data_IF_571381116854
#
_entry.id   IF_571381116854
#
_cell.length_a   1.000
_cell.length_b   1.000
_cell.length_c   1.000
_cell.angle_alpha   90.00
_cell.angle_beta   90.00
_cell.angle_gamma   90.00
#
_symmetry.space_group_name_H-M   'P 1'
#
loop_
_entity.id
_entity.type
_entity.pdbx_description
1 polymer ?
#
# COMPACT_ATOMS: atom_id res chain seq x y z
N UNK A 1 22.64 -3.60 -5.25
CA UNK A 1 22.06 -5.13 -3.98
C UNK A 1 21.33 -5.21 -4.92
N UNK A 2 21.11 -6.71 -5.77
CA UNK A 2 20.13 -7.36 -6.36
C UNK A 2 19.22 -8.82 -6.03
N UNK A 3 18.24 -8.23 -4.86
CA UNK A 3 18.07 -9.18 -4.04
C UNK A 3 16.42 -9.58 -5.00
N UNK A 4 16.51 -10.88 -5.52
CA UNK A 4 15.67 -11.47 -5.89
C UNK A 4 13.92 -11.40 -5.15
N UNK A 5 13.52 -10.26 -5.32
CA UNK A 5 12.47 -10.31 -4.00
C UNK A 5 11.13 -10.26 -5.13
N UNK A 6 10.06 -11.10 -5.42
CA UNK A 6 8.71 -11.08 -5.44
C UNK A 6 7.53 -10.69 -4.55
N UNK A 7 7.20 -10.04 -5.34
CA UNK A 7 5.25 -9.19 -4.53
C UNK A 7 4.81 -9.71 -4.57
N UNK A 8 3.51 -9.79 -4.06
CA UNK A 8 2.01 -10.34 -4.13
C UNK A 8 1.29 -9.33 -3.83
N UNK A 9 0.37 -8.51 -4.09
CA UNK A 9 -0.56 -7.63 -3.24
C UNK A 9 -2.14 -8.01 -3.76
N UNK A 10 -2.56 -8.32 -2.40
CA UNK A 10 -4.27 -8.25 -2.65
C UNK A 10 -5.02 -6.79 -1.71
N UNK A 11 -5.89 -6.88 -2.03
CA UNK A 11 -6.71 -6.06 -1.57
C UNK A 11 -7.25 -4.78 -2.94
N UNK A 12 -7.54 -3.94 -2.59
CA UNK A 12 -7.92 -2.31 -3.23
C UNK A 12 -6.64 -2.07 -3.64
N UNK A 13 -5.80 -2.05 -4.79
CA UNK A 13 -4.86 -1.27 -5.14
C UNK A 13 -5.01 0.31 -5.70
N UNK A 14 -6.39 0.17 -6.12
CA UNK A 14 -6.38 1.76 -6.92
C UNK A 14 -6.49 2.88 -5.66
N UNK A 15 -5.47 3.51 -5.99
CA UNK A 15 -5.01 4.23 -5.24
C UNK A 15 -5.69 5.87 -5.74
N UNK A 16 -6.82 6.23 -6.92
CA UNK A 16 -7.50 7.20 -7.08
C UNK A 16 -8.56 7.20 -6.60
N UNK A 17 -8.98 5.82 -6.26
CA UNK A 17 -10.63 5.96 -5.86
C UNK A 17 -10.88 7.19 -4.88
N UNK A 18 -12.17 7.42 -4.77
CA UNK A 18 -12.32 8.48 -3.40
C UNK A 18 -12.42 7.88 -1.92
N UNK A 19 -12.13 8.25 -0.90
CA UNK A 19 -12.00 7.21 0.86
C UNK A 19 -13.38 6.55 0.75
N UNK A 20 -14.41 7.16 0.26
CA UNK A 20 -16.12 6.97 -0.08
C UNK A 20 -15.81 5.05 -0.73
N UNK A 21 -15.47 5.41 -1.69
CA UNK A 21 -15.72 4.38 -2.78
C UNK A 21 -14.78 3.25 -2.57
N UNK A 22 -13.57 2.69 -1.61
CA UNK A 22 -13.12 1.99 -0.73
C UNK A 22 -14.23 1.21 -0.14
N UNK A 23 -14.48 -0.02 0.05
CA UNK A 23 -14.34 -1.05 0.61
C UNK A 23 -13.91 -0.93 2.14
N UNK A 24 -14.26 -0.56 3.05
CA UNK A 24 -13.22 -0.18 4.09
C UNK A 24 -13.42 -1.95 5.30
N UNK A 25 -14.45 -2.45 4.45
CA UNK A 25 -14.08 -4.23 5.14
C UNK A 25 -13.18 -5.24 4.60
N UNK A 26 -12.41 -4.80 3.02
CA UNK A 26 -11.18 -5.02 2.07
C UNK A 26 -10.02 -5.19 3.26
N UNK A 27 -9.60 -6.18 4.27
CA UNK A 27 -8.05 -6.12 4.47
C UNK A 27 -6.86 -6.44 3.06
N UNK A 28 -6.16 -5.06 3.23
CA UNK A 28 -5.03 -5.06 1.93
C UNK A 28 -4.00 -6.22 2.61
N UNK A 29 -3.29 -7.47 1.96
CA UNK A 29 -2.40 -7.75 2.27
C UNK A 29 -0.88 -7.89 1.59
N UNK A 30 0.03 -7.96 1.82
CA UNK A 30 0.98 -7.99 0.69
C UNK A 30 2.15 -8.28 1.40
N UNK A 31 1.95 -9.84 0.65
CA UNK A 31 3.10 -10.81 0.66
C UNK A 31 4.03 -10.47 -0.14
N UNK A 32 5.50 -10.95 0.53
CA UNK A 32 6.60 -10.72 0.03
C UNK A 32 7.71 -11.85 0.48
N UNK A 33 7.93 -12.48 -1.27
CA UNK A 33 8.84 -13.29 -1.36
C UNK A 33 10.61 -13.05 -1.31
N UNK A 34 11.19 -13.24 -0.89
CA UNK A 34 12.38 -13.27 -0.31
C UNK A 34 13.11 -14.33 -0.76
N UNK A 35 13.83 -14.87 -1.80
CA UNK A 35 14.97 -15.60 -2.21
C UNK A 35 16.05 -14.99 -1.34
N UNK A 36 16.91 -15.73 -0.98
CA UNK A 36 18.33 -15.51 -0.57
C UNK A 36 19.37 -16.10 -1.21
N UNK A 37 19.91 -15.27 -1.74
CA UNK A 37 21.46 -15.86 -3.05
C UNK A 37 22.47 -15.97 -1.90
N UNK A 38 23.36 -16.73 -1.42
CA UNK A 38 24.65 -16.99 -0.77
C UNK A 38 24.52 -17.95 0.47
N UNK A 39 25.61 -17.76 0.86
CA UNK A 39 26.45 -19.21 1.65
C UNK A 39 25.63 -18.97 3.15
N UNK A 40 25.80 -17.74 3.22
CA UNK A 40 24.95 -17.54 4.68
C UNK A 40 24.28 -16.67 5.03
N UNK A 41 23.12 -15.90 4.53
CA UNK A 41 22.89 -14.67 5.06
C UNK A 41 22.07 -14.35 6.62
N UNK A 42 22.93 -13.51 7.33
CA UNK A 42 22.49 -13.35 8.59
C UNK A 42 20.92 -12.88 8.77
N UNK A 43 20.76 -11.78 7.80
CA UNK A 43 19.72 -10.91 7.94
C UNK A 43 19.19 -10.17 6.52
N UNK A 44 17.92 -10.84 6.31
CA UNK A 44 17.25 -10.26 5.08
C UNK A 44 16.98 -9.05 5.31
N UNK A 45 16.56 -7.68 4.68
CA UNK A 45 15.96 -6.43 4.83
C UNK A 45 15.68 -6.18 3.60
N UNK A 46 14.06 -6.08 4.38
CA UNK A 46 13.17 -5.15 2.77
C UNK A 46 12.48 -4.04 3.21
N UNK A 47 12.98 -2.96 1.68
CA UNK A 47 12.31 -1.77 1.97
C UNK A 47 11.11 -1.85 1.33
N UNK A 48 9.81 -1.84 2.08
CA UNK A 48 8.60 -1.65 1.24
C UNK A 48 7.82 0.07 1.58
N UNK A 49 7.92 0.21 0.21
CA UNK A 49 7.21 1.84 -0.33
C UNK A 49 5.87 1.94 0.24
N UNK A 50 5.45 2.35 1.54
CA UNK A 50 4.14 3.01 1.80
C UNK A 50 4.07 4.19 1.66
N UNK A 51 2.52 4.24 0.42
CA UNK A 51 2.15 5.56 0.31
C UNK A 51 0.49 5.37 1.20
N UNK A 52 0.77 6.32 2.03
CA UNK A 52 -0.69 7.10 2.83
C UNK A 52 -1.31 7.85 2.35
N UNK A 53 -2.16 7.44 1.70
CA UNK A 53 -3.26 8.82 1.34
C UNK A 53 -3.28 9.91 2.25
N UNK A 54 -4.27 11.19 1.55
CA UNK A 54 -3.77 12.73 2.13
C UNK A 54 -5.25 12.15 3.30
N UNK A 55 -4.48 12.37 5.02
CA UNK A 55 -5.90 12.06 5.77
C UNK A 55 -6.49 13.00 5.57
N UNK A 56 -7.50 13.50 6.20
CA UNK A 56 -8.60 14.40 6.55
C UNK A 56 -7.81 15.73 7.18
N UNK A 57 -7.97 16.95 6.51
CA UNK A 57 -7.55 18.22 7.40
C UNK A 57 -7.77 18.13 9.08
N UNK A 58 -6.72 18.13 9.94
CA UNK A 58 -6.81 17.94 11.42
C UNK A 58 -6.15 19.29 12.16
N UNK A 59 -5.53 19.09 13.23
CA UNK A 59 -5.11 19.87 14.22
C UNK A 59 -4.19 18.71 14.63
N UNK A 60 -4.17 17.34 14.44
CA UNK A 60 -2.70 16.52 14.87
C UNK A 60 -2.39 16.00 13.82
N UNK A 61 -1.55 15.01 13.40
CA UNK A 61 -1.00 14.59 12.31
C UNK A 61 -1.64 12.86 12.88
N UNK A 62 -1.72 12.42 11.62
CA UNK A 62 -2.56 10.50 11.49
C UNK A 62 -1.64 10.00 11.85
N UNK A 63 -1.59 9.51 13.12
CA UNK A 63 -0.87 8.60 13.95
C UNK A 63 -1.55 6.76 12.94
N UNK A 64 -0.83 6.24 12.08
CA UNK A 64 -0.90 4.66 11.39
C UNK A 64 -0.22 3.87 12.30
N UNK A 65 -0.60 2.91 12.51
CA UNK A 65 0.12 1.75 13.87
C UNK A 65 -0.21 0.71 12.57
N UNK A 66 1.26 0.38 12.20
CA UNK A 66 1.74 -1.10 11.42
C UNK A 66 2.07 -2.10 12.19
N UNK A 67 0.71 -3.19 12.35
CA UNK A 67 1.55 -4.44 12.86
C UNK A 67 2.93 -4.92 12.24
N UNK A 68 2.95 -5.89 13.26
CA UNK A 68 4.71 -6.35 12.99
C UNK A 68 4.02 -7.53 11.99
N UNK A 69 5.08 -7.50 10.74
CA UNK A 69 4.60 -8.73 9.71
C UNK A 69 4.76 -10.12 10.29
N UNK A 70 3.87 -11.04 9.49
CA UNK A 70 3.98 -12.63 9.49
C UNK A 70 4.88 -13.23 8.75
N UNK A 71 5.90 -13.91 9.44
CA UNK A 71 7.00 -14.67 8.71
C UNK A 71 6.26 -16.26 8.49
N UNK A 72 6.94 -16.89 7.64
CA UNK A 72 7.00 -18.20 6.74
C UNK A 72 7.68 -18.83 6.11
N UNK A 73 7.83 -20.03 6.43
CA UNK A 73 9.00 -20.70 5.44
C UNK A 73 8.38 -21.40 3.90
N UNK A 74 8.38 -21.56 3.24
CA UNK A 74 7.96 -22.04 2.31
C UNK A 74 8.98 -23.19 1.56
N UNK A 75 8.68 -24.74 1.21
CA UNK A 75 9.68 -25.56 1.09
C UNK A 75 9.24 -25.54 -0.44
N UNK A 76 10.29 -25.43 -1.36
CA UNK A 76 10.44 -25.95 -2.73
C UNK A 76 9.94 -26.95 -3.20
N UNK A 77 8.69 -27.23 -4.57
CA UNK A 77 7.78 -28.31 -4.32
C UNK A 77 8.62 -29.36 -5.32
N UNK A 78 9.97 -29.64 -5.23
CA UNK A 78 10.41 -30.56 -5.97
C UNK A 78 11.25 -31.39 -4.57
N UNK A 79 11.16 -30.99 -2.98
CA UNK A 79 12.03 -31.69 -1.93
C UNK A 79 10.74 -32.56 -1.32
N UNK A 80 9.19 -32.28 -1.82
CA UNK A 80 8.84 -33.10 -1.13
C UNK A 80 8.86 -34.62 -1.05
N UNK A 81 9.21 -35.34 -1.66
CA UNK A 81 9.12 -36.50 -1.38
C UNK A 81 10.76 -36.93 -1.10
N UNK A 82 11.84 -36.31 -1.07
CA UNK A 82 13.23 -35.92 -0.56
C UNK A 82 13.33 -35.88 0.88
N UNK A 83 12.48 -34.69 1.82
CA UNK A 83 12.29 -34.51 2.91
C UNK A 83 11.43 -35.85 3.97
N UNK A 84 11.24 -36.88 3.30
CA UNK A 84 10.70 -38.27 3.74
C UNK A 84 12.07 -38.83 4.02
N UNK A 85 12.96 -38.53 3.77
CA UNK A 85 14.50 -39.74 3.51
C UNK A 85 15.66 -38.86 4.21
N UNK A 86 15.37 -37.36 4.30
CA UNK A 86 16.45 -36.95 4.74
C UNK A 86 16.57 -37.41 6.83
N UNK A 87 18.01 -37.88 7.16
CA UNK A 87 18.17 -38.00 8.66
C UNK A 87 17.46 -36.91 9.14
N UNK A 88 16.82 -37.22 10.67
CA UNK A 88 16.69 -35.84 11.20
C UNK A 88 17.87 -35.06 11.61
N UNK A 89 17.39 -34.00 11.30
CA UNK A 89 18.09 -32.71 11.90
C UNK A 89 18.86 -32.71 12.57
N UNK A 90 20.21 -32.45 13.24
CA UNK A 90 21.04 -32.59 14.33
C UNK A 90 20.21 -32.00 15.69
N UNK A 91 19.58 -31.99 16.53
CA UNK A 91 19.13 -31.70 17.39
C UNK A 91 18.99 -30.63 17.86
N UNK A 92 18.35 -29.60 16.88
CA UNK A 92 17.30 -28.96 17.60
C UNK A 92 16.18 -29.60 18.06
N UNK A 93 15.97 -29.32 19.23
CA UNK A 93 15.14 -29.87 19.76
C UNK A 93 13.49 -29.59 19.18
N UNK A 94 12.87 -29.63 18.52
CA UNK A 94 11.49 -29.43 17.92
C UNK A 94 10.82 -30.38 18.87
N UNK A 95 10.84 -31.33 20.13
CA UNK A 95 10.18 -31.96 21.49
C UNK A 95 9.75 -31.11 21.81
N UNK A 96 9.85 -29.90 22.16
CA UNK A 96 8.76 -28.71 22.81
C UNK A 96 8.58 -27.68 22.56
N UNK A 97 8.32 -27.06 21.10
CA UNK A 97 7.59 -26.30 20.26
C UNK A 97 6.29 -27.23 20.22
N UNK A 98 5.03 -26.52 21.30
CA UNK A 98 3.82 -27.08 21.80
C UNK A 98 3.11 -26.45 20.34
N UNK A 99 2.91 -26.94 19.53
CA UNK A 99 1.73 -27.20 18.68
C UNK A 99 0.47 -26.31 18.88
N UNK A 100 0.79 -25.28 19.83
CA UNK A 100 -0.29 -24.02 19.23
C UNK A 100 0.40 -22.98 18.93
N UNK A 101 1.64 -22.33 18.23
CA UNK A 101 2.43 -21.80 17.76
C UNK A 101 2.66 -21.61 15.89
N UNK A 102 2.47 -22.56 15.37
CA UNK A 102 2.16 -22.81 13.82
C UNK A 102 0.79 -23.17 13.22
N UNK A 103 0.55 -22.18 12.70
CA UNK A 103 -1.44 -22.51 12.66
C UNK A 103 -0.83 -23.49 10.88
N UNK A 104 -1.57 -24.18 10.68
CA UNK A 104 -1.35 -24.98 8.98
C UNK A 104 -1.95 -24.44 8.33
N UNK A 105 -3.11 -23.39 8.52
CA UNK A 105 -3.79 -22.60 7.72
C UNK A 105 -3.33 -21.21 7.00
N UNK A 106 -3.22 -21.53 5.72
CA UNK A 106 -3.17 -20.67 5.21
C UNK A 106 -4.03 -19.79 4.94
N UNK A 107 -3.79 -18.25 5.42
CA UNK A 107 -4.59 -16.82 5.51
C UNK A 107 -5.29 -16.78 4.13
N UNK A 108 -4.64 -17.46 3.05
CA UNK A 108 -4.50 -17.20 1.61
C UNK A 108 -4.68 -18.14 0.59
N UNK A 109 -5.67 -19.02 0.27
CA UNK A 109 -6.12 -20.27 -0.24
C UNK A 109 -5.49 -20.31 -1.61
N UNK A 110 -5.55 -19.15 -2.40
CA UNK A 110 -4.98 -18.64 -3.55
C UNK A 110 -4.06 -18.32 -3.88
N UNK A 111 -2.84 -18.35 -3.25
CA UNK A 111 -1.80 -17.28 -3.73
C UNK A 111 -0.81 -18.46 -4.38
N UNK A 112 -0.28 -17.99 -5.59
CA UNK A 112 0.92 -18.65 -5.74
C UNK A 112 2.32 -18.78 -5.33
N UNK A 113 2.14 -17.82 -4.80
CA UNK A 113 3.55 -17.68 -4.09
C UNK A 113 3.32 -18.38 -2.98
N UNK A 114 2.19 -18.98 -2.34
CA UNK A 114 2.49 -20.10 -1.32
C UNK A 114 2.42 -21.31 -1.99
N UNK A 115 3.39 -22.12 -1.32
CA UNK A 115 3.50 -23.89 -1.76
C UNK A 115 2.73 -24.31 -0.69
N UNK A 116 2.07 -25.30 -0.97
CA UNK A 116 1.15 -26.31 -0.59
C UNK A 116 1.94 -26.99 0.84
N UNK A 117 2.90 -26.68 0.98
CA UNK A 117 3.63 -26.48 2.71
C UNK A 117 3.98 -25.48 3.23
N UNK A 118 3.81 -24.38 3.42
CA UNK A 118 3.84 -23.33 4.51
C UNK A 118 3.94 -23.15 5.57
N UNK A 119 4.71 -23.33 6.32
CA UNK A 119 5.16 -23.14 7.88
C UNK A 119 4.78 -22.09 8.42
N UNK A 120 3.90 -21.44 9.05
CA UNK A 120 3.68 -20.11 9.63
C UNK A 120 3.92 -19.90 10.99
N UNK A 121 5.35 -19.50 10.87
CA UNK A 121 5.79 -18.66 12.51
C UNK A 121 5.13 -17.58 13.25
N UNK A 122 4.43 -17.54 13.73
CA UNK A 122 3.90 -16.55 14.92
C UNK A 122 4.72 -15.81 15.69
N UNK A 123 5.17 -14.93 15.25
CA UNK A 123 6.26 -14.25 15.97
C UNK A 123 6.00 -14.69 17.55
N UNK A 124 6.89 -15.00 18.40
CA UNK A 124 6.84 -14.79 19.85
C UNK A 124 7.13 -13.77 20.51
N UNK A 125 7.91 -12.96 19.88
CA UNK A 125 8.23 -11.57 19.65
C UNK A 125 7.70 -10.29 20.57
N UNK A 126 7.77 -9.89 21.26
CA UNK A 126 6.67 -8.90 21.81
C UNK A 126 6.18 -7.93 20.68
N UNK A 127 5.15 -7.83 20.47
CA UNK A 127 4.55 -7.00 19.48
C UNK A 127 5.01 -5.75 19.44
N UNK A 128 6.02 -5.02 18.19
CA UNK A 128 6.80 -3.95 17.86
C UNK A 128 5.73 -3.68 17.12
N UNK A 129 4.33 -2.71 17.45
CA UNK A 129 4.05 -1.68 16.56
C UNK A 129 4.68 -0.40 15.96
N UNK A 130 4.89 -0.38 14.39
CA UNK A 130 5.66 0.35 13.74
C UNK A 130 4.67 1.91 14.40
N UNK A 131 4.74 3.01 14.55
CA UNK A 131 3.74 3.91 14.02
C UNK A 131 4.46 5.14 12.91
N UNK A 132 3.44 5.08 12.24
CA UNK A 132 3.67 6.42 11.37
C UNK A 132 2.92 6.96 11.28
N UNK A 133 3.65 8.73 11.56
CA UNK A 133 3.18 10.04 11.62
C UNK A 133 2.62 10.49 9.99
N UNK A 134 1.46 10.59 9.90
CA UNK A 134 1.35 11.24 8.44
C UNK A 134 1.01 12.65 8.83
N UNK A 135 1.92 13.61 8.10
CA UNK A 135 1.24 14.94 8.22
C UNK A 135 -0.28 15.30 7.54
N UNK A 136 -1.27 16.13 8.40
CA UNK A 136 -2.48 16.34 7.53
C UNK A 136 -2.21 18.15 7.45
N UNK A 137 -3.18 18.53 6.50
CA UNK A 137 -3.58 20.04 6.33
C UNK A 137 -4.07 20.06 7.36
N UNK A 138 -3.29 22.00 8.10
CA UNK A 138 -4.36 22.72 9.19
C UNK A 138 -5.96 23.08 8.17
N UNK A 139 -6.52 22.74 9.63
CA UNK A 139 -8.07 23.44 9.29
C UNK A 139 -8.08 24.60 8.93
N UNK A 140 -7.31 25.35 9.45
CA UNK A 140 -7.00 27.13 9.58
C UNK A 140 -6.92 27.51 8.30
N UNK A 141 -5.78 26.71 7.47
CA UNK A 141 -5.54 26.88 6.32
C UNK A 141 -6.49 26.65 5.12
N UNK A 142 -7.94 26.27 5.55
CA UNK A 142 -8.70 25.89 4.42
C UNK A 142 -9.71 26.77 3.60
N UNK A 143 -9.97 28.10 5.01
CA UNK A 143 -10.44 29.05 4.43
C UNK A 143 -9.69 30.23 3.42
N UNK A 144 -8.78 30.97 3.39
CA UNK A 144 -7.61 30.97 2.84
C UNK A 144 -7.58 30.35 0.93
N UNK A 145 -7.24 29.27 1.32
CA UNK A 145 -6.91 28.30 0.27
C UNK A 145 -8.71 28.48 -0.68
N UNK A 146 -9.95 28.31 0.30
CA UNK A 146 -10.35 28.26 -0.81
C UNK A 146 -11.00 29.34 -1.44
N UNK A 147 -10.92 30.50 -0.75
CA UNK A 147 -11.16 31.90 -1.00
C UNK A 147 -10.00 31.99 -2.09
N UNK A 148 -8.93 32.36 -1.67
CA UNK A 148 -8.12 32.00 -3.16
C UNK A 148 -8.59 31.50 -4.36
N UNK A 149 -8.86 30.04 -4.30
CA UNK A 149 -9.43 29.47 -5.12
C UNK A 149 -10.80 30.01 -6.13
N UNK A 150 -11.34 30.37 -5.20
CA UNK A 150 -12.91 30.73 -5.66
C UNK A 150 -12.58 32.16 -6.72
N UNK A 151 -11.61 33.02 -5.85
CA UNK A 151 -11.35 34.60 -6.40
C UNK A 151 -10.84 33.92 -7.92
N UNK A 152 -10.08 33.26 -7.96
CA UNK A 152 -9.47 32.85 -9.26
C UNK A 152 -10.13 32.58 -10.42
N UNK A 153 -11.11 31.55 -10.09
CA UNK A 153 -11.98 30.82 -10.89
C UNK A 153 -12.95 31.96 -11.22
N UNK A 154 -13.12 33.05 -10.42
CA UNK A 154 -14.17 34.12 -10.66
C UNK A 154 -13.27 34.93 -11.85
N UNK A 155 -12.80 35.13 -11.40
CA UNK A 155 -11.52 36.26 -12.58
C UNK A 155 -11.20 35.34 -13.61
N UNK A 156 -10.76 34.16 -14.08
CA UNK A 156 -10.81 33.60 -15.03
C UNK A 156 -12.19 33.58 -15.79
N UNK A 157 -13.44 33.30 -15.31
CA UNK A 157 -14.32 33.42 -16.18
C UNK A 157 -14.92 34.64 -16.36
N UNK A 158 -14.83 36.01 -15.54
CA UNK A 158 -15.05 37.34 -15.91
C UNK A 158 -14.50 37.37 -17.66
N UNK A 159 -12.83 36.95 -16.97
CA UNK A 159 -12.19 36.81 -18.66
C UNK A 159 -12.46 36.65 -19.58
N UNK A 160 -13.17 35.59 -19.73
CA UNK A 160 -13.53 34.59 -20.64
C UNK A 160 -14.52 35.57 -21.28
N UNK A 161 -15.70 35.57 -20.20
CA UNK A 161 -16.91 36.44 -20.45
C UNK A 161 -16.48 37.79 -21.35
N UNK A 162 -15.28 38.86 -20.30
CA UNK A 162 -15.06 39.73 -21.42
C UNK A 162 -14.73 39.62 -23.19
N UNK A 163 -13.89 38.65 -22.96
CA UNK A 163 -13.25 37.62 -24.43
C UNK A 163 -14.27 37.78 -25.41
N UNK A 164 -15.56 36.91 -24.94
CA UNK A 164 -16.30 36.24 -25.91
C UNK A 164 -17.31 37.83 -26.03
N UNK A 165 -17.29 38.18 -25.16
CA UNK A 165 -18.34 39.61 -25.34
C UNK A 165 -17.77 40.33 -26.46
N UNK A 166 -16.28 41.15 -26.34
CA UNK A 166 -15.76 41.85 -27.39
C UNK A 166 -15.57 41.08 -28.87
N UNK A 167 -15.43 39.43 -29.04
CA UNK A 167 -15.55 38.75 -29.86
C UNK A 167 -16.99 38.93 -30.86
N UNK A 168 -18.09 38.67 -29.98
CA UNK A 168 -19.08 38.89 -30.05
C UNK A 168 -19.56 40.30 -31.42
N UNK A 169 -19.04 41.40 -30.33
CA UNK A 169 -19.60 42.56 -30.48
C UNK A 169 -18.79 42.79 -32.42
N UNK A 170 -17.47 42.39 -32.12
CA UNK A 170 -16.99 42.53 -33.50
C UNK A 170 -17.18 41.57 -34.85
N UNK A 171 -17.67 40.51 -34.39
CA UNK A 171 -18.54 39.64 -35.64
C UNK A 171 -19.89 40.33 -35.90
N UNK A 172 -20.60 40.84 -35.39
CA UNK A 172 -21.47 42.07 -35.00
C UNK A 172 -21.51 43.15 -35.65
N UNK A 173 -20.10 44.00 -35.99
CA UNK A 173 -19.50 44.97 -37.02
C UNK A 173 -19.40 44.36 -37.94
N UNK A 174 -18.98 43.02 -38.36
CA UNK A 174 -18.40 42.94 -39.82
C UNK A 174 -19.56 42.87 -40.60
N UNK A 175 -20.74 42.18 -39.90
CA UNK A 175 -21.78 41.29 -40.76
C UNK A 175 -22.58 42.20 -41.27
N UNK A 176 -22.84 43.75 -40.55
CA UNK A 176 -23.11 44.85 -40.81
C UNK A 176 -22.36 45.55 -41.89
N UNK A 177 -21.22 45.62 -42.33
CA UNK A 177 -20.26 46.10 -43.72
C UNK A 177 -20.42 45.19 -44.72
N UNK A 178 -21.51 43.59 -44.94
CA UNK A 178 -21.43 43.29 -45.84
C UNK A 178 -23.10 43.23 -46.32
N UNK A 179 -23.60 43.56 -45.82
CA UNK A 179 -24.65 44.03 -46.34
C UNK A 179 -25.17 45.78 -46.57
#
# INVERSE_FOLDING_TARGET
MDRRLSFEFWGESNLELPVFALNQTANSLLLINATVTGARPKQVAVDIPVHARYGEPGTHPLVITIPSPTFFWGCPPSGALLYRMLPPFPDVALASVSSSVFSSESPLANSTLLSSLAYFSVPSASSYLASLQVPVASKRDLFPVEMGTASVILMAFLWLVNRSWRVATALQSCHLKEQ
#
